data_IF_782727858394
#
_entry.id   IF_782727858394
#
_cell.length_a   1.000
_cell.length_b   1.000
_cell.length_c   1.000
_cell.angle_alpha   90.00
_cell.angle_beta   90.00
_cell.angle_gamma   90.00
#
_symmetry.space_group_name_H-M   'P 1'
#
loop_
_entity.id
_entity.type
_entity.pdbx_description
1 polymer ?
#
# COMPACT_ATOMS: atom_id res chain seq x y z
N UNK A 1 27.57 3.08 7.89
CA UNK A 1 27.15 3.30 6.31
C UNK A 1 26.16 3.93 6.31
N UNK A 2 26.13 5.16 5.08
CA UNK A 2 25.54 5.99 4.71
C UNK A 2 23.88 5.33 4.10
N UNK A 3 22.91 4.81 4.56
CA UNK A 3 21.92 4.69 3.90
C UNK A 3 21.52 4.73 2.75
N UNK A 4 21.73 4.59 1.43
CA UNK A 4 21.60 4.76 0.03
C UNK A 4 19.43 5.20 0.31
N UNK A 5 19.74 6.78 -0.07
CA UNK A 5 18.47 7.11 -0.29
C UNK A 5 17.96 8.10 -1.52
N UNK A 6 17.13 6.84 -1.92
CA UNK A 6 16.19 7.07 -3.55
C UNK A 6 15.38 8.33 -3.29
N UNK A 7 15.08 9.08 -4.05
CA UNK A 7 14.66 10.52 -4.28
C UNK A 7 13.60 10.32 -5.23
N UNK A 8 12.06 9.81 -4.84
CA UNK A 8 11.01 9.92 -5.43
C UNK A 8 10.18 11.67 -5.63
N UNK A 9 8.94 10.86 -6.85
CA UNK A 9 8.45 12.64 -7.35
C UNK A 9 7.13 11.24 -7.64
N UNK A 10 6.13 11.94 -6.47
CA UNK A 10 4.47 11.61 -6.98
C UNK A 10 3.82 12.82 -7.35
N UNK A 11 3.20 12.62 -8.88
CA UNK A 11 2.51 13.93 -8.67
C UNK A 11 1.06 13.23 -8.90
N UNK A 12 -0.33 14.43 -8.84
CA UNK A 12 -1.09 14.25 -9.24
C UNK A 12 -1.86 15.48 -9.45
N UNK A 13 -3.06 14.90 -10.32
CA UNK A 13 -4.04 16.02 -10.75
C UNK A 13 -5.56 15.36 -10.97
N UNK A 14 -6.28 15.87 -10.25
CA UNK A 14 -7.97 15.82 -10.21
C UNK A 14 -8.34 16.32 -11.63
N UNK A 15 -9.58 15.31 -12.11
CA UNK A 15 -10.34 15.55 -13.68
C UNK A 15 -10.98 16.87 -13.75
N UNK A 16 -11.92 16.85 -12.90
CA UNK A 16 -13.09 17.79 -12.22
C UNK A 16 -12.45 18.85 -11.07
N UNK A 17 -13.24 19.67 -11.09
CA UNK A 17 -13.02 20.46 -9.90
C UNK A 17 -13.26 19.78 -8.35
N UNK A 18 -12.20 20.03 -7.41
CA UNK A 18 -12.59 19.26 -6.42
C UNK A 18 -12.44 20.56 -4.99
N UNK A 19 -13.16 20.61 -4.36
CA UNK A 19 -12.77 21.19 -2.53
C UNK A 19 -11.75 20.84 -1.95
N UNK A 20 -10.97 19.98 -1.99
CA UNK A 20 -9.98 19.52 -1.44
C UNK A 20 -8.83 20.55 -1.47
N UNK A 21 -7.91 20.83 -0.44
CA UNK A 21 -7.36 21.84 -0.25
C UNK A 21 -6.04 21.00 -0.09
N UNK A 22 -5.42 19.66 0.41
CA UNK A 22 -4.51 19.32 1.18
C UNK A 22 -4.30 17.69 0.46
N UNK A 23 -3.58 17.20 -0.16
CA UNK A 23 -2.83 15.87 -0.54
C UNK A 23 -2.31 15.44 0.59
N UNK A 24 -2.53 14.15 1.36
CA UNK A 24 -1.94 13.70 2.57
C UNK A 24 -1.35 12.13 1.48
N UNK A 25 -0.11 12.05 2.51
CA UNK A 25 0.88 10.51 2.20
C UNK A 25 1.05 10.00 3.65
N UNK A 26 0.74 8.76 4.37
CA UNK A 26 1.03 8.54 5.44
C UNK A 26 1.02 7.01 5.42
N UNK A 27 2.71 6.77 6.14
CA UNK A 27 2.87 5.81 6.28
C UNK A 27 2.49 4.64 7.73
N UNK A 28 1.22 4.05 7.59
CA UNK A 28 1.02 3.07 8.93
C UNK A 28 2.26 2.56 9.48
N UNK A 29 3.69 2.20 9.04
CA UNK A 29 4.53 1.70 10.20
C UNK A 29 5.25 2.71 10.56
N UNK A 30 5.45 3.77 9.54
CA UNK A 30 6.46 4.80 10.74
C UNK A 30 5.88 5.39 11.29
N UNK A 31 4.26 5.79 10.84
CA UNK A 31 3.53 6.99 11.74
C UNK A 31 4.30 8.20 10.67
N UNK A 32 4.41 8.38 9.96
CA UNK A 32 4.72 9.66 9.27
C UNK A 32 3.32 9.76 8.57
N UNK A 33 3.28 11.67 8.46
CA UNK A 33 2.64 11.77 7.15
C UNK A 33 3.02 12.90 6.36
N UNK A 34 2.93 13.00 5.26
CA UNK A 34 3.18 14.09 4.24
C UNK A 34 2.16 15.00 3.71
N UNK A 35 1.96 16.14 3.64
CA UNK A 35 1.29 16.79 3.28
C UNK A 35 1.90 17.74 2.56
N UNK A 36 0.88 18.08 1.31
CA UNK A 36 1.05 19.56 -0.08
C UNK A 36 -0.18 19.47 -0.13
N UNK A 37 -0.22 20.87 -0.56
CA UNK A 37 -1.45 21.61 -0.93
C UNK A 37 -1.72 21.56 -2.49
N UNK A 38 -3.03 21.30 -2.55
CA UNK A 38 -3.64 21.36 -3.87
C UNK A 38 -3.93 22.49 -4.56
N UNK A 39 -3.05 23.06 -5.41
CA UNK A 39 -3.06 24.29 -6.33
C UNK A 39 -3.28 24.45 -7.56
N UNK A 40 -5.06 24.97 -7.99
CA UNK A 40 -5.46 23.93 -9.28
C UNK A 40 -5.82 22.93 -9.74
N UNK A 41 -6.21 22.05 -8.70
CA UNK A 41 -6.53 20.72 -8.85
C UNK A 41 -5.49 19.76 -9.48
N UNK A 42 -3.71 20.27 -8.49
CA UNK A 42 -2.72 19.49 -8.43
C UNK A 42 -2.26 19.30 -7.30
N UNK A 43 -1.25 18.78 -7.31
CA UNK A 43 -0.29 18.06 -6.09
C UNK A 43 0.95 17.71 -6.73
N UNK A 44 1.86 17.65 -5.52
CA UNK A 44 3.36 17.01 -5.99
C UNK A 44 4.31 16.57 -4.54
N UNK A 45 4.83 15.74 -4.75
CA UNK A 45 5.55 15.39 -3.59
C UNK A 45 6.72 14.91 -4.13
N UNK A 46 7.84 15.67 -3.13
CA UNK A 46 9.14 14.81 -3.59
C UNK A 46 9.58 14.19 -2.30
N UNK A 47 9.70 13.20 -2.11
CA UNK A 47 9.95 11.84 -1.06
C UNK A 47 11.55 11.42 -1.38
N UNK A 48 12.28 11.79 -0.03
CA UNK A 48 13.56 10.67 0.18
C UNK A 48 13.39 9.56 0.89
N UNK A 49 13.36 8.43 0.81
CA UNK A 49 12.92 7.18 1.40
C UNK A 49 14.45 6.24 1.04
N UNK A 50 14.03 5.19 1.82
CA UNK A 50 15.25 4.43 1.39
C UNK A 50 15.24 3.04 0.45
N UNK A 51 15.97 2.35 -0.21
CA UNK A 51 15.79 1.40 -1.09
C UNK A 51 14.65 0.41 -0.64
N UNK A 52 14.24 0.36 0.49
CA UNK A 52 13.42 -0.91 0.55
C UNK A 52 11.77 -0.01 -0.13
N UNK A 53 11.34 -1.34 -0.52
CA UNK A 53 9.58 -0.46 0.11
C UNK A 53 8.94 -0.29 0.35
N UNK A 54 8.17 1.26 0.03
CA UNK A 54 7.84 1.74 1.16
C UNK A 54 6.21 1.90 1.10
N UNK A 55 4.73 1.12 1.45
CA UNK A 55 4.09 0.98 1.17
C UNK A 55 2.69 2.02 2.32
N UNK A 56 2.31 2.94 1.23
CA UNK A 56 1.66 4.27 2.14
C UNK A 56 0.13 4.26 1.40
N UNK A 57 -0.86 5.33 2.45
CA UNK A 57 -2.14 5.79 2.14
C UNK A 57 -2.18 7.08 1.93
N UNK A 58 -2.66 7.03 0.17
CA UNK A 58 -2.91 8.14 -0.32
C UNK A 58 -4.33 8.82 0.32
N UNK A 59 -4.46 9.99 0.99
CA UNK A 59 -6.02 10.86 1.10
C UNK A 59 -5.91 12.16 0.47
N UNK A 60 -7.23 12.72 0.80
CA UNK A 60 -7.06 14.39 0.78
C UNK A 60 -8.22 14.76 1.64
N UNK A 61 -7.84 16.18 2.12
CA UNK A 61 -9.01 16.65 2.70
C UNK A 61 -8.26 18.00 2.18
N UNK A 62 -9.53 18.94 3.80
CA UNK A 62 -9.76 20.39 3.42
C UNK A 62 -8.40 20.78 4.48
N UNK A 63 -8.26 20.01 5.34
CA UNK A 63 -7.43 20.59 6.75
C UNK A 63 -5.88 19.99 6.48
N UNK A 64 -5.27 20.33 6.76
CA UNK A 64 -3.41 20.01 6.53
C UNK A 64 -3.28 19.49 7.93
N UNK A 65 -3.82 18.45 8.57
CA UNK A 65 -3.62 17.80 9.35
C UNK A 65 -2.45 16.90 9.54
N UNK A 66 -1.23 17.33 10.31
CA UNK A 66 0.00 16.57 10.06
C UNK A 66 0.11 15.36 10.99
N UNK A 67 -0.05 15.28 12.29
CA UNK A 67 -0.22 14.64 13.08
C UNK A 67 -0.78 13.09 12.34
N UNK A 68 -0.03 11.82 12.44
CA UNK A 68 -0.99 10.63 11.99
C UNK A 68 -2.08 10.00 12.64
N UNK A 69 -2.07 9.99 14.17
CA UNK A 69 -2.57 9.68 14.76
C UNK A 69 -4.04 10.53 14.91
N UNK A 70 -3.94 11.49 14.62
CA UNK A 70 -4.93 12.78 14.60
C UNK A 70 -6.07 12.14 13.09
N UNK A 71 -5.23 12.29 12.06
CA UNK A 71 -5.46 12.10 11.00
C UNK A 71 -6.50 10.40 10.76
N UNK A 72 -6.03 9.42 11.25
CA UNK A 72 -6.53 8.50 11.47
C UNK A 72 -7.87 8.66 12.23
N UNK A 73 -8.21 8.97 13.37
CA UNK A 73 -9.05 9.01 13.72
C UNK A 73 -10.44 9.95 13.19
N UNK A 74 -9.95 10.97 12.26
CA UNK A 74 -10.54 12.04 11.87
C UNK A 74 -11.12 10.71 10.84
N UNK A 75 -10.49 10.15 9.65
CA UNK A 75 -10.59 9.31 8.71
C UNK A 75 -11.28 7.74 8.81
N UNK A 76 -11.50 7.36 10.15
CA UNK A 76 -11.78 5.84 10.68
C UNK A 76 -12.83 5.96 10.11
N UNK A 77 -13.50 5.27 9.29
CA UNK A 77 -15.16 5.23 8.60
C UNK A 77 -15.43 6.26 7.46
N UNK A 78 -15.02 7.09 7.14
CA UNK A 78 -15.39 8.41 6.53
C UNK A 78 -14.82 8.67 5.63
N UNK A 79 -13.01 8.39 5.06
CA UNK A 79 -12.42 8.25 3.91
C UNK A 79 -11.84 6.81 3.53
N UNK A 80 -11.92 6.58 2.23
CA UNK A 80 -10.94 5.52 2.06
C UNK A 80 -9.98 5.65 1.04
N UNK A 81 -9.09 5.26 1.78
CA UNK A 81 -7.58 5.58 1.05
C UNK A 81 -7.45 4.74 0.10
N UNK A 82 -6.15 5.23 -0.81
CA UNK A 82 -5.79 4.53 -1.92
C UNK A 82 -4.34 3.97 -1.52
N UNK A 83 -4.07 3.18 -1.72
CA UNK A 83 -2.89 2.03 -1.17
C UNK A 83 -2.00 2.19 -2.30
N UNK A 84 -0.63 3.28 -2.11
CA UNK A 84 0.16 3.45 -2.66
C UNK A 84 1.25 3.06 -1.89
N UNK A 85 2.66 2.50 -3.42
CA UNK A 85 4.06 2.65 -3.36
C UNK A 85 4.71 3.67 -3.33
N UNK A 86 6.04 4.03 -2.61
CA UNK A 86 6.53 5.17 -3.11
C UNK A 86 7.67 4.94 -3.82
N UNK A 87 7.36 5.27 -5.39
CA UNK A 87 7.60 5.44 -6.42
C UNK A 87 7.68 6.43 -7.26
N UNK A 88 8.31 6.94 -8.71
CA UNK A 88 8.14 7.74 -8.86
C UNK A 88 6.63 7.38 -10.06
N UNK A 89 5.69 8.24 -10.13
CA UNK A 89 4.36 8.00 -9.87
C UNK A 89 3.45 9.47 -10.62
N UNK A 90 2.21 8.80 -11.06
CA UNK A 90 1.16 9.72 -11.92
C UNK A 90 -0.13 9.81 -11.00
N UNK A 91 -0.63 10.27 -10.46
CA UNK A 91 -1.87 9.97 -9.92
C UNK A 91 -2.87 10.54 -10.34
N UNK A 92 -4.05 10.08 -11.49
CA UNK A 92 -5.14 10.28 -11.99
C UNK A 92 -6.29 10.60 -10.95
N UNK A 93 -7.06 11.50 -10.28
CA UNK A 93 -7.73 11.53 -9.38
C UNK A 93 -9.13 11.74 -9.87
N UNK A 94 -9.88 10.82 -10.17
CA UNK A 94 -11.66 11.45 -10.79
C UNK A 94 -12.32 11.72 -9.61
N UNK A 95 -12.78 11.14 -8.50
CA UNK A 95 -13.84 12.22 -7.44
C UNK A 95 -13.20 11.98 -5.54
N UNK A 96 -12.18 11.13 -5.74
CA UNK A 96 -11.59 10.60 -4.24
C UNK A 96 -10.50 9.51 -4.83
N UNK A 97 -9.62 9.39 -3.59
CA UNK A 97 -8.09 8.76 -3.68
C UNK A 97 -8.74 7.37 -3.78
N UNK A 98 -10.01 6.75 -3.18
CA UNK A 98 -9.89 5.16 -3.34
C UNK A 98 -9.81 4.37 -5.27
N UNK A 99 -10.81 6.00 -5.81
CA UNK A 99 -10.84 5.63 -6.90
C UNK A 99 -9.68 6.19 -7.87
N UNK A 100 -8.43 7.02 -7.33
CA UNK A 100 -7.90 7.42 -8.14
C UNK A 100 -6.90 6.18 -9.37
N UNK A 101 -6.66 6.20 -10.50
CA UNK A 101 -5.46 5.53 -11.02
C UNK A 101 -3.81 6.50 -10.88
N UNK A 102 -3.26 4.97 -10.52
CA UNK A 102 -1.84 5.35 -10.41
C UNK A 102 -1.04 4.86 -11.04
N UNK A 103 -0.12 5.64 -12.16
CA UNK A 103 0.35 4.96 -13.14
C UNK A 103 2.19 5.41 -12.66
N UNK A 104 3.10 4.20 -13.07
CA UNK A 104 4.36 4.55 -12.66
C UNK A 104 4.44 3.30 -11.32
N UNK A 105 5.52 3.12 -11.25
CA UNK A 105 6.23 2.29 -10.37
C UNK A 105 6.01 0.89 -10.32
N UNK A 106 6.82 0.32 -10.26
CA UNK A 106 7.00 -1.99 -10.71
C UNK A 106 5.68 -1.76 -9.29
N UNK A 107 6.10 -1.40 -8.14
CA UNK A 107 5.36 -1.69 -7.26
C UNK A 107 3.87 -1.19 -7.08
N UNK A 108 3.64 -0.07 -7.58
CA UNK A 108 2.36 0.16 -7.72
C UNK A 108 1.51 -0.14 -8.48
N UNK A 109 2.05 -1.21 -9.72
CA UNK A 109 1.85 -2.34 -10.70
C UNK A 109 1.22 -3.00 -10.36
N UNK A 110 2.15 -3.85 -9.25
CA UNK A 110 1.61 -4.91 -8.48
C UNK A 110 0.85 -4.51 -7.17
N UNK A 111 0.50 -3.28 -6.74
CA UNK A 111 -0.41 -3.21 -5.82
C UNK A 111 -1.95 -3.15 -6.53
N UNK A 112 -2.21 -2.58 -7.56
CA UNK A 112 -3.04 -2.80 -8.33
C UNK A 112 -3.97 -4.42 -8.12
N UNK A 113 -2.89 -5.39 -8.34
CA UNK A 113 -2.89 -6.73 -8.36
C UNK A 113 -3.43 -7.12 -7.20
N UNK A 114 -2.67 -7.00 -6.26
CA UNK A 114 -2.61 -7.13 -4.81
C UNK A 114 -3.89 -6.93 -4.21
N UNK A 115 -4.79 -5.70 -4.78
CA UNK A 115 -5.80 -5.04 -4.20
C UNK A 115 -7.06 -5.74 -5.26
N UNK A 116 -6.65 -6.77 -6.52
CA UNK A 116 -7.84 -7.57 -6.93
C UNK A 116 -7.66 -8.62 -6.29
N UNK A 117 -6.48 -9.13 -6.01
CA UNK A 117 -6.76 -10.51 -5.00
C UNK A 117 -7.02 -10.21 -4.08
N UNK A 118 -6.94 -9.33 -3.00
CA UNK A 118 -7.49 -9.28 -1.48
C UNK A 118 -9.06 -9.11 -2.05
N UNK A 119 -9.80 -8.46 -3.23
CA UNK A 119 -11.04 -8.37 -3.65
C UNK A 119 -11.44 -9.28 -3.44
N UNK A 120 -10.90 -10.08 -4.14
CA UNK A 120 -11.70 -11.61 -5.07
C UNK A 120 -11.51 -12.60 -4.36
N UNK A 121 -10.45 -12.74 -3.08
CA UNK A 121 -9.95 -13.66 -2.24
C UNK A 121 -9.15 -14.46 -2.78
N UNK A 122 -8.53 -14.46 -4.10
CA UNK A 122 -7.98 -14.93 -4.70
C UNK A 122 -6.59 -14.69 -5.12
N UNK A 123 -6.11 -15.07 -3.62
CA UNK A 123 -4.92 -15.22 -3.33
C UNK A 123 -3.56 -15.33 -4.18
N UNK A 124 -3.88 -16.40 -4.85
CA UNK A 124 -3.08 -17.01 -5.78
C UNK A 124 -2.74 -16.63 -6.98
N UNK A 125 -3.88 -15.60 -7.54
CA UNK A 125 -3.71 -14.26 -8.35
C UNK A 125 -2.31 -13.67 -8.55
N UNK A 126 -2.13 -13.46 -7.25
CA UNK A 126 -0.88 -12.09 -7.00
C UNK A 126 0.02 -13.30 -6.80
N UNK A 127 0.23 -14.13 -6.05
CA UNK A 127 1.70 -14.86 -5.86
C UNK A 127 2.24 -15.31 -7.20
N UNK A 128 0.94 -16.00 -7.75
CA UNK A 128 1.69 -16.73 -9.14
C UNK A 128 2.00 -15.98 -10.28
N UNK A 129 2.17 -14.66 -10.09
CA UNK A 129 2.49 -13.29 -11.09
C UNK A 129 3.46 -12.77 -10.20
N UNK A 130 3.77 -12.59 -8.83
CA UNK A 130 4.52 -11.74 -8.41
C UNK A 130 5.24 -12.55 -6.87
N UNK A 131 5.80 -13.64 -6.80
CA UNK A 131 6.38 -14.73 -5.99
C UNK A 131 7.34 -14.20 -5.43
N UNK A 132 8.04 -13.60 -5.85
CA UNK A 132 9.56 -12.85 -5.26
C UNK A 132 9.13 -11.58 -4.71
N UNK A 133 7.98 -10.79 -5.37
CA UNK A 133 7.55 -9.13 -4.80
C UNK A 133 7.43 -9.55 -3.06
N UNK A 134 8.08 -8.32 -2.10
CA UNK A 134 7.88 -7.87 -1.37
C UNK A 134 6.41 -7.55 -0.52
N UNK A 135 5.84 -7.34 -1.60
CA UNK A 135 4.10 -7.27 -1.31
C UNK A 135 3.51 -8.40 -1.33
N UNK A 136 3.97 -9.67 -2.13
CA UNK A 136 3.45 -11.01 -1.61
C UNK A 136 3.92 -11.59 0.21
N UNK A 137 4.56 -11.06 0.48
CA UNK A 137 4.96 -10.92 2.28
C UNK A 137 3.94 -10.21 2.93
N UNK A 138 3.22 -8.87 2.55
CA UNK A 138 2.44 -8.13 2.77
C UNK A 138 0.91 -9.04 2.41
N UNK A 139 0.85 -9.54 1.68
CA UNK A 139 -0.20 -10.18 1.33
C UNK A 139 -0.98 -11.52 2.36
N UNK A 140 -0.02 -12.24 2.19
CA UNK A 140 0.55 -13.37 3.45
C UNK A 140 0.36 -12.87 5.03
N UNK A 141 0.63 -11.24 5.33
CA UNK A 141 0.25 -11.29 7.16
C UNK A 141 -1.49 -10.23 6.70
N UNK A 142 -1.63 -10.04 5.32
CA UNK A 142 -3.13 -9.67 5.52
C UNK A 142 -3.67 -10.74 5.67
N UNK A 143 -3.54 -12.40 4.69
CA UNK A 143 -3.80 -13.33 4.76
C UNK A 143 -4.48 -14.33 6.29
N UNK A 144 -3.08 -14.12 7.29
CA UNK A 144 -2.79 -14.26 8.45
C UNK A 144 -4.38 -13.64 9.52
N UNK A 145 -4.27 -12.46 9.18
CA UNK A 145 -5.43 -11.72 9.79
C UNK A 145 -6.47 -12.56 10.21
N UNK A 146 -6.55 -12.33 8.58
CA UNK A 146 -8.22 -13.41 7.74
C UNK A 146 -8.52 -14.48 8.62
N UNK A 147 -7.26 -15.43 8.40
CA UNK A 147 -7.12 -16.67 9.02
C UNK A 147 -7.66 -17.08 10.48
N UNK A 148 -7.95 -15.61 11.26
CA UNK A 148 -8.47 -15.58 12.77
C UNK A 148 -10.11 -15.68 12.36
N UNK A 149 -11.03 -15.89 11.60
CA UNK A 149 -11.69 -14.81 11.33
C UNK A 149 -12.57 -16.32 11.03
N UNK A 150 -13.31 -17.17 11.68
CA UNK A 150 -14.31 -18.70 10.84
C UNK A 150 -14.83 -18.44 9.58
N UNK A 151 -15.34 -17.78 9.26
CA UNK A 151 -15.44 -17.83 7.72
C UNK A 151 -14.44 -17.69 6.74
N UNK A 152 -13.42 -17.52 7.18
CA UNK A 152 -12.34 -17.10 5.85
C UNK A 152 -11.09 -18.80 6.22
N UNK A 153 -11.43 -19.50 6.70
CA UNK A 153 -10.61 -20.53 7.22
C UNK A 153 -10.70 -21.63 7.00
N UNK A 154 -9.44 -22.28 5.65
CA UNK A 154 -9.12 -22.95 5.09
C UNK A 154 -7.91 -23.64 5.47
N UNK A 155 -8.04 -25.32 5.98
CA UNK A 155 -6.84 -25.83 6.74
C UNK A 155 -5.50 -25.99 5.61
N UNK A 156 -5.53 -25.80 4.11
CA UNK A 156 -4.89 -26.41 3.21
C UNK A 156 -4.58 -24.88 2.54
N UNK A 157 -5.01 -24.09 2.30
CA UNK A 157 -4.86 -23.05 1.89
C UNK A 157 -3.37 -22.09 2.77
N UNK A 158 -2.99 -22.00 3.52
CA UNK A 158 -2.14 -21.64 3.91
C UNK A 158 -0.68 -22.18 3.63
N UNK A 159 -0.29 -23.14 3.48
CA UNK A 159 0.58 -24.35 2.95
C UNK A 159 0.76 -23.70 1.46
N UNK A 160 -0.29 -24.05 0.63
CA UNK A 160 -0.50 -23.67 -0.30
C UNK A 160 -0.10 -22.59 -0.71
N UNK A 161 -0.59 -20.87 -0.28
CA UNK A 161 0.04 -19.65 -0.38
C UNK A 161 1.52 -19.93 -0.01
N UNK A 162 1.76 -19.92 0.70
CA UNK A 162 3.52 -20.24 1.39
C UNK A 162 4.24 -20.33 0.31
N UNK A 163 3.81 -21.69 -0.07
CA UNK A 163 4.89 -22.37 -1.03
C UNK A 163 4.88 -21.66 -2.45
N UNK A 164 3.97 -20.89 -2.62
CA UNK A 164 4.06 -20.26 -3.90
C UNK A 164 4.93 -19.20 -4.12
N UNK A 165 5.76 -18.65 -2.55
CA UNK A 165 6.95 -17.80 -2.57
C UNK A 165 7.93 -17.92 -2.79
N UNK A 166 8.98 -17.46 -3.16
CA UNK A 166 9.59 -17.25 -4.23
C UNK A 166 10.83 -18.28 -2.40
N UNK A 167 12.23 -18.63 -3.35
CA UNK A 167 13.25 -19.19 -2.43
C UNK A 167 14.01 -17.89 -1.14
N UNK A 168 14.14 -16.91 -2.07
CA UNK A 168 14.87 -15.59 -1.65
C UNK A 168 13.44 -15.29 -0.44
N UNK A 169 12.70 -15.05 -0.37
CA UNK A 169 11.46 -14.63 0.42
C UNK A 169 10.91 -15.24 1.21
N UNK A 170 10.64 -16.88 1.09
CA UNK A 170 10.80 -17.84 2.38
C UNK A 170 12.08 -17.80 3.74
N UNK A 171 13.27 -17.82 2.60
CA UNK A 171 14.82 -17.67 3.56
C UNK A 171 14.59 -16.21 3.94
N UNK A 172 13.72 -15.14 3.82
CA UNK A 172 13.61 -13.38 4.15
C UNK A 172 13.40 -14.04 5.87
N UNK A 173 13.97 -12.65 7.00
CA UNK A 173 13.51 -12.92 8.05
C UNK A 173 11.59 -12.63 7.99
N UNK A 174 11.15 -12.25 7.58
CA UNK A 174 9.80 -11.93 7.41
C UNK A 174 9.21 -13.45 7.08
N UNK A 175 9.75 -13.92 6.28
CA UNK A 175 8.94 -15.22 5.17
C UNK A 175 9.84 -16.17 6.26
N UNK A 176 10.41 -16.23 7.56
CA UNK A 176 10.74 -17.16 8.27
C UNK A 176 9.71 -16.82 8.85
N UNK A 177 9.09 -15.62 9.70
CA UNK A 177 8.50 -15.18 10.43
C UNK A 177 6.80 -15.67 9.95
N UNK A 178 6.46 -15.25 8.69
CA UNK A 178 5.29 -15.74 8.73
C UNK A 178 4.88 -17.55 7.99
N UNK A 179 5.79 -18.04 8.17
CA UNK A 179 5.73 -19.52 7.99
C UNK A 179 5.20 -19.80 9.64
N UNK A 180 5.89 -19.25 10.81
CA UNK A 180 5.19 -19.78 11.70
C UNK A 180 3.88 -19.26 12.38
N UNK A 181 3.98 -17.53 11.78
CA UNK A 181 2.29 -17.48 11.84
C UNK A 181 1.39 -17.98 11.56
N UNK A 182 1.86 -18.57 10.02
CA UNK A 182 0.44 -19.72 9.26
C UNK A 182 0.69 -21.45 9.80
N UNK A 183 1.55 -21.61 11.31
CA UNK A 183 1.67 -22.89 11.57
C UNK A 183 2.58 -23.91 10.55
N UNK A 184 3.61 -23.54 9.96
CA UNK A 184 4.02 -24.21 9.12
C UNK A 184 5.45 -24.72 9.07
#
# INVERSE_FOLDING_TARGET
MNAQVLNCKISGSFKEKTDYEFAHISNPETKKNLITRINDGKFNFTIAKPLEIEVCFLYFDKDSVSDYEELIKKWEGVQRPKMIAIEDAKIFVNSDAKTSVVEGGEFNTQISKFNQATRTRDFKIFLDVYPDSPLAITLLRAYVILLKMPEYYDENEPSVLYNKLSERLKNSPQGMKIKKDLRL
#
